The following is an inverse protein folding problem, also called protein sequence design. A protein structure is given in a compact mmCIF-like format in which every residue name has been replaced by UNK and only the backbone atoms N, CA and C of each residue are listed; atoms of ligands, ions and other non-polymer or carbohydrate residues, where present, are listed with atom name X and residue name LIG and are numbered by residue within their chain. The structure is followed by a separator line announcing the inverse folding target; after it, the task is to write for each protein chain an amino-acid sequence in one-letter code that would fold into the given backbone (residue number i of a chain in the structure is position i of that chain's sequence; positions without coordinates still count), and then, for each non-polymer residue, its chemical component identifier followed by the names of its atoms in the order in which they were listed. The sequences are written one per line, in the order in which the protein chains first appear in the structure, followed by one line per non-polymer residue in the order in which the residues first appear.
data_IF_396694354586
#
_entry.id   IF_396694354586
#
_cell.length_a   1.000
_cell.length_b   1.000
_cell.length_c   1.000
_cell.angle_alpha   90.00
_cell.angle_beta   90.00
_cell.angle_gamma   90.00
#
_symmetry.space_group_name_H-M   'P 1'
#
loop_
_entity.id
_entity.type
_entity.pdbx_description
1 polymer ?
#
# COMPACT_ATOMS: atom_id res chain seq x y z
N UNK A 1 -33.22 3.53 3.39
CA UNK A 1 -31.37 3.72 3.12
C UNK A 1 -30.76 3.78 4.88
N UNK A 2 -31.01 4.53 5.22
CA UNK A 2 -30.50 5.21 6.85
C UNK A 2 -30.61 4.42 7.47
N UNK A 3 -31.44 3.61 7.41
CA UNK A 3 -31.99 2.30 8.83
C UNK A 3 -30.96 0.75 8.44
N UNK A 4 -30.47 0.43 7.27
CA UNK A 4 -29.45 -0.28 6.67
C UNK A 4 -27.81 0.08 6.88
N UNK A 5 -27.36 1.41 6.82
CA UNK A 5 -26.35 1.49 7.21
C UNK A 5 -25.89 1.53 8.68
N UNK A 6 -27.23 2.29 9.67
CA UNK A 6 -27.12 1.62 11.02
C UNK A 6 -26.74 0.44 11.33
N UNK A 7 -27.64 -0.56 10.92
CA UNK A 7 -27.46 -1.80 11.32
C UNK A 7 -26.39 -2.37 10.31
N UNK A 8 -25.55 -2.05 9.56
CA UNK A 8 -24.38 -2.27 9.13
C UNK A 8 -23.35 -2.12 9.53
N UNK A 9 -22.82 -0.92 10.33
CA UNK A 9 -21.93 -0.62 11.55
C UNK A 9 -22.09 -1.14 12.79
N UNK A 10 -23.31 -1.59 13.20
CA UNK A 10 -23.42 -2.44 14.48
C UNK A 10 -22.90 -3.48 14.27
N UNK A 11 -23.10 -4.49 13.08
CA UNK A 11 -22.47 -5.63 12.83
C UNK A 11 -20.98 -5.93 12.68
N UNK A 12 -20.16 -4.46 12.71
CA UNK A 12 -18.99 -4.68 12.43
C UNK A 12 -18.46 -4.68 14.34
N UNK A 13 -18.99 -4.01 14.92
CA UNK A 13 -18.50 -3.90 15.96
C UNK A 13 -18.25 -4.97 17.06
N UNK A 14 -18.64 -6.45 16.86
CA UNK A 14 -17.80 -7.58 17.28
C UNK A 14 -16.54 -7.64 17.49
N UNK A 15 -16.03 -7.19 18.97
CA UNK A 15 -15.03 -7.77 19.45
C UNK A 15 -14.09 -9.12 19.21
N UNK A 16 -14.20 -9.74 17.98
CA UNK A 16 -13.12 -10.37 17.80
C UNK A 16 -12.15 -10.34 18.01
N UNK A 17 -11.33 -10.47 19.72
CA UNK A 17 -10.19 -10.62 19.57
C UNK A 17 -9.92 -11.95 19.28
N UNK A 18 -9.75 -12.30 17.88
CA UNK A 18 -8.81 -13.33 17.58
C UNK A 18 -7.46 -13.50 17.50
N UNK A 19 -6.90 -14.15 17.93
CA UNK A 19 -5.65 -14.27 18.22
C UNK A 19 -4.73 -14.38 16.60
N UNK A 20 -3.85 -13.30 16.07
CA UNK A 20 -3.51 -13.52 15.55
C UNK A 20 -2.47 -14.04 14.54
N UNK A 21 -2.38 -14.98 14.85
CA UNK A 21 -1.60 -16.20 14.82
C UNK A 21 -2.45 -17.37 13.96
N UNK A 22 -3.90 -17.43 13.33
CA UNK A 22 -4.47 -18.54 12.91
C UNK A 22 -4.92 -18.04 12.24
N UNK A 23 -4.52 -18.56 10.84
CA UNK A 23 -5.10 -17.89 9.36
C UNK A 23 -6.32 -18.57 9.17
N UNK A 24 -7.43 -18.19 9.44
CA UNK A 24 -9.20 -18.26 8.94
C UNK A 24 -9.37 -19.46 7.61
N UNK A 25 -8.41 -18.52 7.15
CA UNK A 25 -8.32 -19.24 5.30
C UNK A 25 -7.64 -19.40 4.39
N UNK A 26 -6.74 -19.81 5.47
CA UNK A 26 -4.96 -20.68 4.95
C UNK A 26 -5.32 -21.00 3.87
N UNK A 27 -6.13 -22.08 3.71
CA UNK A 27 -5.43 -23.34 2.68
C UNK A 27 -6.81 -22.33 1.31
N UNK A 28 -7.43 -21.25 1.22
CA UNK A 28 -8.09 -20.80 -0.15
C UNK A 28 -6.96 -19.48 -0.25
N UNK A 29 -6.09 -19.12 0.96
CA UNK A 29 -4.98 -17.79 1.05
C UNK A 29 -4.04 -18.39 0.21
N UNK A 30 -3.36 -19.61 0.41
CA UNK A 30 -2.77 -20.62 -0.11
C UNK A 30 -2.94 -20.87 -1.63
N UNK A 31 -3.92 -21.18 -1.82
CA UNK A 31 -4.41 -21.42 -3.91
C UNK A 31 -4.00 -19.90 -4.29
N UNK A 32 -4.99 -19.03 -4.27
CA UNK A 32 -4.65 -17.38 -4.00
C UNK A 32 -2.88 -16.97 -4.44
N UNK A 33 -2.30 -17.57 -3.33
CA UNK A 33 -0.78 -16.95 -3.40
C UNK A 33 -0.36 -17.56 -4.53
N UNK A 34 -0.29 -18.86 -4.73
CA UNK A 34 0.44 -19.71 -5.74
C UNK A 34 -0.17 -19.30 -7.17
N UNK A 35 -1.17 -18.89 -7.08
CA UNK A 35 -1.46 -18.29 -8.79
C UNK A 35 -0.99 -16.63 -8.40
N UNK A 36 -0.89 -16.10 -7.51
CA UNK A 36 -0.19 -14.56 -7.74
C UNK A 36 1.31 -15.30 -7.81
N UNK A 37 2.11 -15.95 -7.11
CA UNK A 37 3.41 -16.23 -7.07
C UNK A 37 3.76 -17.25 -8.80
N UNK A 38 3.13 -17.66 -9.49
CA UNK A 38 3.16 -18.01 -10.40
C UNK A 38 2.88 -16.71 -12.13
N UNK A 39 2.26 -16.08 -11.18
CA UNK A 39 2.15 -14.53 -12.12
C UNK A 39 3.26 -13.85 -12.34
N UNK A 40 3.58 -13.24 -11.21
CA UNK A 40 4.50 -13.14 -10.84
C UNK A 40 6.06 -13.72 -11.32
N UNK A 41 6.69 -14.87 -11.47
CA UNK A 41 7.44 -15.30 -12.00
C UNK A 41 7.02 -15.54 -13.01
N UNK A 42 6.48 -15.89 -14.40
CA UNK A 42 6.10 -15.91 -15.50
C UNK A 42 6.29 -14.50 -15.82
N UNK A 43 5.64 -13.22 -15.49
CA UNK A 43 5.50 -11.92 -15.86
C UNK A 43 6.19 -10.65 -15.10
N UNK A 44 5.46 -10.44 -14.18
CA UNK A 44 6.09 -9.69 -13.22
C UNK A 44 7.32 -8.94 -13.01
N UNK A 45 7.95 -10.10 -12.83
CA UNK A 45 9.50 -10.37 -11.95
C UNK A 45 10.43 -10.43 -13.30
N UNK A 46 10.20 -11.30 -14.80
CA UNK A 46 10.87 -10.78 -15.80
C UNK A 46 10.90 -9.64 -16.51
N UNK A 47 9.86 -8.96 -16.25
CA UNK A 47 9.58 -7.32 -17.06
C UNK A 47 10.46 -6.41 -15.92
N UNK A 48 9.98 -6.61 -14.54
CA UNK A 48 10.66 -5.64 -13.83
C UNK A 48 12.35 -5.88 -13.60
N UNK A 49 12.75 -6.37 -14.05
CA UNK A 49 14.39 -7.13 -14.25
C UNK A 49 14.76 -6.45 -15.30
N UNK A 50 13.82 -7.04 -16.34
CA UNK A 50 14.59 -6.01 -18.15
C UNK A 50 14.46 -4.61 -17.41
N UNK A 51 13.35 -4.14 -17.44
CA UNK A 51 12.77 -2.59 -16.93
C UNK A 51 14.34 -2.07 -15.90
N UNK A 52 14.50 -2.57 -15.07
CA UNK A 52 16.15 -2.31 -13.79
C UNK A 52 17.31 -2.52 -14.33
N UNK A 53 17.71 -3.62 -15.72
CA UNK A 53 18.95 -3.77 -16.10
C UNK A 53 18.98 -2.86 -17.28
N UNK A 54 17.66 -2.18 -18.37
CA UNK A 54 17.75 -1.67 -19.78
C UNK A 54 17.59 -0.15 -19.21
N UNK A 55 17.15 0.29 -18.27
CA UNK A 55 16.64 1.59 -18.05
C UNK A 55 17.76 2.04 -17.02
N UNK A 56 18.45 3.64 -17.69
CA UNK A 56 19.19 4.36 -16.83
C UNK A 56 18.43 4.39 -15.59
N UNK A 57 19.29 4.59 -14.15
CA UNK A 57 19.04 4.57 -12.59
C UNK A 57 17.88 6.33 -12.77
N UNK A 58 18.61 7.19 -13.46
CA UNK A 58 18.13 8.53 -13.41
C UNK A 58 16.84 8.61 -13.98
N UNK A 59 16.21 7.89 -15.11
CA UNK A 59 14.69 7.64 -15.24
C UNK A 59 13.89 7.00 -14.61
N UNK A 60 14.82 5.77 -14.09
CA UNK A 60 13.66 5.20 -13.09
C UNK A 60 13.84 5.73 -11.59
N UNK A 61 14.26 6.77 -11.13
CA UNK A 61 13.96 7.49 -10.38
C UNK A 61 13.21 9.03 -11.05
N UNK A 62 13.36 9.13 -12.26
CA UNK A 62 11.86 9.78 -12.48
C UNK A 62 10.63 9.09 -12.28
N UNK A 63 10.55 7.84 -13.12
CA UNK A 63 9.07 7.57 -12.97
C UNK A 63 8.68 7.18 -11.46
N UNK A 64 9.52 6.99 -10.79
CA UNK A 64 9.25 6.68 -9.21
C UNK A 64 8.65 7.97 -8.48
N UNK A 65 9.86 8.97 -8.65
CA UNK A 65 9.57 10.58 -7.74
C UNK A 65 8.10 10.90 -8.45
N UNK A 66 7.60 10.59 -9.90
CA UNK A 66 6.18 10.96 -10.50
C UNK A 66 5.29 10.48 -9.92
N UNK A 67 5.26 9.28 -9.53
CA UNK A 67 4.43 7.94 -8.78
C UNK A 67 4.44 7.97 -7.70
N UNK A 68 5.03 8.58 -7.10
CA UNK A 68 5.36 9.64 -5.76
C UNK A 68 5.04 10.51 -5.10
N UNK A 69 4.76 11.40 -5.99
CA UNK A 69 4.33 12.76 -5.58
C UNK A 69 2.78 12.41 -6.16
N UNK A 70 2.38 11.66 -6.75
CA UNK A 70 1.04 10.67 -6.98
C UNK A 70 0.44 10.49 -5.94
N UNK A 71 0.65 9.59 -5.56
CA UNK A 71 0.49 9.26 -3.94
C UNK A 71 0.44 9.98 -2.92
N UNK A 72 1.48 10.84 -3.20
CA UNK A 72 1.24 12.11 -1.86
C UNK A 72 -0.07 13.26 -1.87
N UNK A 73 -1.03 12.71 -2.87
CA UNK A 73 -2.55 13.25 -2.87
C UNK A 73 -3.21 12.32 -2.02
N UNK A 74 -3.28 11.22 -2.60
CA UNK A 74 -4.19 10.24 -1.59
C UNK A 74 -3.58 10.07 0.14
N UNK A 75 -2.12 10.14 0.49
CA UNK A 75 -1.18 10.33 1.58
C UNK A 75 -2.02 11.71 2.58
N UNK A 76 -1.79 12.96 1.65
CA UNK A 76 -2.88 13.74 2.18
C UNK A 76 -3.74 14.03 2.14
N UNK A 77 -4.95 13.00 1.82
CA UNK A 77 -6.59 13.00 1.71
C UNK A 77 -6.69 11.96 3.34
N UNK A 78 -5.70 10.77 3.70
CA UNK A 78 -5.91 10.14 4.78
C UNK A 78 -5.71 10.22 6.01
N UNK A 79 -4.57 11.49 5.67
CA UNK A 79 -3.92 12.25 7.39
C UNK A 79 -4.76 13.09 7.34
N UNK A 80 -5.42 13.87 6.55
CA UNK A 80 -6.88 14.91 6.79
C UNK A 80 -7.69 14.13 7.91
N UNK A 81 -8.10 12.93 6.86
CA UNK A 81 -8.86 12.08 8.15
C UNK A 81 -8.49 11.18 8.87
N UNK A 82 -7.57 11.12 9.28
CA UNK A 82 -6.71 10.94 10.69
C UNK A 82 -6.29 11.79 11.55
N UNK A 83 -6.60 13.07 11.39
CA UNK A 83 -6.90 14.19 11.86
C UNK A 83 -5.14 14.22 12.43
N UNK A 84 -4.47 14.02 11.32
CA UNK A 84 -2.79 14.16 11.70
C UNK A 84 -2.37 15.41 10.42
N UNK A 85 -2.41 16.41 11.26
CA UNK A 85 -2.58 17.77 10.90
C UNK A 85 -0.98 18.62 10.67
N UNK A 86 -0.39 17.93 11.39
CA UNK A 86 1.28 18.28 11.04
C UNK A 86 2.32 17.57 9.98
N UNK A 87 1.53 16.07 9.71
CA UNK A 87 1.91 15.53 8.33
C UNK A 87 1.16 15.92 7.24
N UNK A 88 -0.39 16.04 7.10
CA UNK A 88 -1.22 16.63 6.13
C UNK A 88 -0.07 18.04 4.99
N UNK A 89 0.20 19.00 6.63
CA UNK A 89 0.69 20.21 6.12
C UNK A 89 1.68 20.06 5.45
N UNK A 90 2.94 19.06 6.09
CA UNK A 90 4.07 18.84 5.15
C UNK A 90 3.96 18.25 3.73
N UNK A 91 3.00 17.10 3.58
CA UNK A 91 2.80 16.41 2.53
C UNK A 91 2.15 17.65 1.38
N UNK A 92 0.83 18.60 1.96
CA UNK A 92 0.81 19.38 0.91
C UNK A 92 1.89 19.85 0.68
N UNK A 93 3.10 20.82 1.25
CA UNK A 93 4.20 20.97 1.32
C UNK A 93 4.71 20.56 -0.04
N UNK A 94 5.14 19.23 0.04
CA UNK A 94 5.35 18.31 -0.84
C UNK A 94 4.61 18.34 -1.95
N UNK A 95 3.92 18.48 -2.34
CA UNK A 95 2.89 18.56 -3.66
C UNK A 95 3.10 19.27 -4.14
N UNK A 96 2.78 20.77 -3.38
CA UNK A 96 3.29 22.05 -4.09
C UNK A 96 4.96 22.20 -4.92
N UNK A 97 5.80 21.66 -3.70
CA UNK A 97 7.29 21.82 -4.10
C UNK A 97 7.23 21.22 -5.67
N UNK A 98 6.98 20.04 -5.25
CA UNK A 98 7.26 18.80 -6.56
C UNK A 98 6.65 19.09 -7.55
N UNK A 99 5.54 19.48 -7.82
CA UNK A 99 4.45 19.92 -8.77
C UNK A 99 5.01 21.33 -9.20
N UNK A 100 5.32 22.34 -8.67
CA UNK A 100 6.50 23.52 -8.97
C UNK A 100 7.96 23.16 -9.51
N UNK A 101 8.91 23.27 -8.36
CA UNK A 101 9.94 23.11 -8.71
C UNK A 101 10.47 21.81 -9.01
N UNK A 102 9.93 20.94 -8.71
CA UNK A 102 10.06 19.38 -9.21
C UNK A 102 9.49 18.78 -9.99
N UNK A 103 9.08 20.22 -11.44
CA UNK A 103 8.46 20.13 -12.79
C UNK A 103 7.27 18.76 -13.20
N UNK A 104 6.11 19.17 -12.37
CA UNK A 104 4.91 18.12 -11.94
C UNK A 104 5.04 16.85 -11.21
N UNK A 105 6.11 16.73 -10.30
CA UNK A 105 6.88 15.72 -9.80
C UNK A 105 7.61 14.93 -10.06
N UNK A 106 8.56 14.86 -11.47
CA UNK A 106 9.45 14.43 -11.90
C UNK A 106 10.84 14.56 -11.00
N UNK A 107 10.74 15.26 -10.32
CA UNK A 107 12.01 15.44 -8.72
C UNK A 107 11.52 15.42 -7.77
N UNK A 108 11.68 15.19 -6.63
CA UNK A 108 11.55 15.10 -5.55
C UNK A 108 12.31 15.98 -4.79
N UNK A 109 12.24 17.25 -4.59
CA UNK A 109 12.89 18.79 -4.66
C UNK A 109 12.12 18.52 -3.13
N UNK A 110 10.89 18.43 -2.71
CA UNK A 110 10.86 18.18 -1.36
C UNK A 110 11.27 17.68 -0.25
N UNK A 111 11.69 16.34 -0.37
CA UNK A 111 12.90 15.58 0.45
C UNK A 111 14.41 16.40 0.62
N UNK A 112 14.59 17.06 -0.35
CA UNK A 112 15.57 17.69 -0.80
C UNK A 112 15.93 18.45 0.19
N UNK A 113 14.81 19.41 0.38
CA UNK A 113 14.54 20.47 1.54
C UNK A 113 14.19 20.34 3.26
N UNK A 114 14.08 18.57 3.43
CA UNK A 114 13.87 18.32 4.82
C UNK A 114 12.00 18.13 4.61
N UNK A 115 11.37 17.94 4.10
CA UNK A 115 10.10 17.76 3.87
C UNK A 115 9.92 16.24 3.74
N UNK A 116 9.95 15.62 4.85
CA UNK A 116 9.90 13.87 4.84
C UNK A 116 8.59 13.50 4.45
N UNK A 117 8.72 12.57 3.54
CA UNK A 117 7.27 11.74 3.47
C UNK A 117 6.88 10.86 4.12
N UNK A 118 5.80 10.45 4.17
CA UNK A 118 4.78 9.81 4.92
C UNK A 118 3.87 8.67 3.69
N UNK A 119 3.31 8.04 4.15
CA UNK A 119 2.39 6.99 3.26
C UNK A 119 1.39 6.44 3.94
N UNK A 120 0.06 6.95 3.46
CA UNK A 120 -1.13 6.72 4.67
C UNK A 120 -2.15 6.32 2.85
N UNK A 121 -2.61 5.29 3.58
CA UNK A 121 -4.03 4.52 2.58
C UNK A 121 -5.32 4.79 3.70
N UNK A 122 -6.23 4.10 3.23
CA UNK A 122 -7.71 4.45 3.59
C UNK A 122 -7.74 3.10 4.66
N UNK A 123 -7.12 1.95 4.53
CA UNK A 123 -7.00 0.96 5.60
C UNK A 123 -6.32 1.33 6.88
N UNK A 124 -5.73 2.20 6.87
CA UNK A 124 -4.88 2.96 8.34
C UNK A 124 -5.82 3.86 8.53
N UNK A 125 -6.27 4.51 7.74
CA UNK A 125 -7.08 5.36 8.29
C UNK A 125 -8.36 4.70 8.83
N UNK A 126 -8.92 3.84 8.50
CA UNK A 126 -9.93 2.69 9.16
C UNK A 126 -9.54 2.23 10.83
N UNK A 127 -8.23 2.03 10.42
CA UNK A 127 -7.48 1.09 11.77
C UNK A 127 -6.93 2.29 13.05
N UNK A 128 -6.91 3.59 12.37
CA UNK A 128 -7.42 5.12 13.53
C UNK A 128 -8.94 4.81 14.06
N UNK A 129 -9.83 5.02 13.15
CA UNK A 129 -11.09 4.63 13.52
C UNK A 129 -11.66 3.35 13.90
N UNK A 130 -10.64 2.73 14.89
CA UNK A 130 -10.65 1.65 15.57
C UNK A 130 -11.10 0.56 14.86
N UNK A 131 -10.97 0.34 13.71
CA UNK A 131 -11.92 -1.34 12.77
C UNK A 131 -10.94 -2.01 13.00
N UNK A 132 -10.91 -3.35 13.52
CA UNK A 132 -9.81 -4.24 13.80
C UNK A 132 -9.57 -4.52 11.83
N UNK A 133 -8.44 -5.50 12.06
CA UNK A 133 -7.80 -6.15 10.68
C UNK A 133 -8.76 -6.96 10.35
N UNK A 134 -9.58 -7.61 10.87
CA UNK A 134 -9.87 -9.07 10.37
C UNK A 134 -8.96 -10.28 10.07
N UNK A 135 -9.95 -10.63 9.49
CA UNK A 135 -8.85 -12.04 9.17
C UNK A 135 -7.84 -11.91 7.93
N UNK A 136 -6.88 -12.48 7.56
CA UNK A 136 -5.51 -12.10 7.03
C UNK A 136 -6.33 -12.75 5.49
N UNK A 137 -6.36 -12.14 4.38
CA UNK A 137 -6.60 -12.81 3.20
C UNK A 137 -5.61 -12.33 1.95
N UNK A 138 -5.69 -13.28 0.79
CA UNK A 138 -4.67 -12.96 -0.27
C UNK A 138 -5.98 -12.41 -1.28
N UNK A 139 -5.29 -11.22 -2.05
CA UNK A 139 -5.91 -11.13 -3.07
C UNK A 139 -5.44 -11.25 -4.05
N UNK A 140 -6.25 -11.78 -5.05
CA UNK A 140 -5.96 -12.67 -6.64
C UNK A 140 -5.05 -10.89 -6.85
N UNK A 141 -3.96 -11.24 -7.94
CA UNK A 141 -2.88 -10.02 -8.20
C UNK A 141 -2.28 -8.85 -7.19
N UNK A 142 -3.52 -8.32 -6.46
CA UNK A 142 -3.21 -7.44 -5.32
C UNK A 142 -1.94 -8.04 -3.91
N UNK A 143 -2.08 -8.90 -3.89
CA UNK A 143 -1.50 -10.00 -2.96
C UNK A 143 -1.70 -9.96 -1.41
N UNK A 144 -0.96 -10.07 -0.34
CA UNK A 144 -1.21 -10.17 1.03
C UNK A 144 -2.26 -8.73 1.41
N UNK A 145 -3.39 -9.16 1.95
CA UNK A 145 -4.24 -7.83 2.79
C UNK A 145 -4.78 -8.29 3.97
N UNK A 146 -5.86 -8.06 4.55
CA UNK A 146 -6.53 -7.81 5.86
C UNK A 146 -8.15 -7.65 4.96
N UNK A 147 -9.00 -8.24 6.18
CA UNK A 147 -10.46 -7.83 5.70
C UNK A 147 -10.56 -6.58 5.16
N UNK A 148 -10.33 -5.69 6.64
CA UNK A 148 -10.07 -4.41 6.17
C UNK A 148 -9.39 -3.72 5.25
N UNK A 149 -8.15 -4.13 5.23
CA UNK A 149 -7.54 -3.27 4.19
C UNK A 149 -7.20 -3.29 2.96
N UNK A 150 -8.15 -4.44 2.24
CA UNK A 150 -9.24 -5.24 1.36
C UNK A 150 -10.03 -4.35 0.95
N UNK A 151 -10.85 -3.43 2.09
CA UNK A 151 -11.74 -2.68 1.99
C UNK A 151 -11.62 -1.55 1.77
N UNK A 152 -10.14 -0.93 2.34
CA UNK A 152 -9.22 0.31 2.25
C UNK A 152 -8.65 0.36 0.68
N UNK A 153 -8.43 -0.68 0.00
CA UNK A 153 -7.98 -0.52 -0.94
C UNK A 153 -8.95 -0.62 -2.17
N UNK A 154 -10.17 -1.13 -1.49
CA UNK A 154 -11.17 -0.96 -3.06
C UNK A 154 -11.72 0.51 -2.90
N UNK A 155 -11.85 1.09 -1.88
CA UNK A 155 -12.69 2.66 -1.80
C UNK A 155 -10.95 3.46 -2.40
N UNK A 156 -9.68 3.39 -2.32
CA UNK A 156 -8.64 3.89 -2.57
C UNK A 156 -8.33 3.77 -3.91
N UNK A 157 -9.13 2.38 -4.50
CA UNK A 157 -9.12 2.41 -5.97
C UNK A 157 -10.34 3.17 -6.71
N UNK A 158 -11.39 2.86 -6.23
CA UNK A 158 -12.90 3.43 -6.57
C UNK A 158 -13.12 4.76 -6.06
N UNK A 159 -12.78 5.64 -4.90
CA UNK A 159 -13.47 6.48 -4.72
C UNK A 159 -12.71 7.94 -4.54
N UNK A 160 -11.23 7.47 -4.95
CA UNK A 160 -10.17 8.16 -5.39
C UNK A 160 -10.23 9.65 -5.82
N UNK A 161 -9.76 10.73 -5.64
CA UNK A 161 -9.67 11.64 -6.03
C UNK A 161 -9.16 11.26 -7.48
N UNK A 162 -9.80 11.54 -8.37
CA UNK A 162 -9.40 10.70 -9.90
C UNK A 162 -8.34 11.94 -10.16
N UNK A 163 -7.32 12.05 -10.37
CA UNK A 163 -6.00 12.94 -10.69
C UNK A 163 -5.62 12.41 -12.03
N UNK A 164 -6.26 11.06 -12.58
CA UNK A 164 -5.81 10.66 -13.86
C UNK A 164 -7.19 11.19 -14.72
N UNK A 165 -8.29 11.64 -14.25
CA UNK A 165 -9.42 12.21 -15.37
C UNK A 165 -9.31 12.98 -16.75
N UNK A 166 -8.05 13.52 -16.54
CA UNK A 166 -7.59 14.27 -18.01
C UNK A 166 -6.81 13.18 -18.96
N UNK A 167 -6.63 12.34 -18.67
CA UNK A 167 -5.61 11.31 -19.31
C UNK A 167 -6.38 10.80 -20.04
N UNK A 168 -6.24 10.62 -21.19
CA UNK A 168 -6.89 9.08 -21.92
C UNK A 168 -6.75 7.71 -21.38
N UNK A 169 -7.10 6.77 -21.72
CA UNK A 169 -7.45 5.13 -21.32
C UNK A 169 -5.83 5.02 -21.70
N UNK A 170 -5.47 5.54 -23.07
CA UNK A 170 -4.32 4.63 -23.38
C UNK A 170 -3.08 4.89 -22.01
N UNK A 171 -2.92 6.40 -21.91
CA UNK A 171 -2.52 6.94 -21.12
C UNK A 171 -2.24 7.01 -19.43
N UNK A 172 -3.77 6.51 -19.04
CA UNK A 172 -4.03 5.72 -17.88
C UNK A 172 -3.39 4.55 -17.53
N UNK A 173 -3.47 3.98 -18.40
CA UNK A 173 -2.92 2.12 -18.25
C UNK A 173 -1.51 2.34 -18.26
N UNK A 174 -0.98 3.24 -19.10
CA UNK A 174 0.55 3.39 -19.32
C UNK A 174 1.45 3.49 -18.37
N UNK A 175 0.29 4.56 -17.31
CA UNK A 175 1.20 5.26 -15.86
C UNK A 175 0.83 4.05 -15.16
N UNK A 176 -0.48 3.62 -14.85
CA UNK A 176 -0.73 1.97 -14.00
C UNK A 176 0.63 0.82 -14.15
N UNK A 177 0.82 0.69 -15.55
CA UNK A 177 1.67 -0.64 -15.82
C UNK A 177 3.21 0.34 -15.45
N UNK A 178 3.62 1.30 -15.52
CA UNK A 178 4.70 1.84 -14.87
C UNK A 178 5.50 2.22 -13.38
N UNK A 179 3.98 2.47 -12.38
CA UNK A 179 3.77 2.00 -11.09
C UNK A 179 3.99 0.99 -10.92
N UNK A 180 2.99 -0.12 -11.62
CA UNK A 180 3.09 -1.46 -11.04
C UNK A 180 4.57 -1.93 -11.30
N UNK A 181 5.85 -1.44 -12.52
CA UNK A 181 6.89 -1.81 -12.71
C UNK A 181 7.97 -1.37 -11.70
N UNK A 182 7.85 -0.25 -11.40
CA UNK A 182 8.54 0.72 -10.38
C UNK A 182 8.46 -0.09 -9.08
N UNK A 183 7.09 -0.16 -8.46
CA UNK A 183 6.97 -1.36 -7.60
C UNK A 183 7.85 -2.24 -6.90
N UNK A 184 6.96 -2.84 -7.96
CA UNK A 184 7.79 -4.73 -8.18
C UNK A 184 9.56 -5.16 -8.15
N UNK A 185 10.27 -3.81 -9.12
CA UNK A 185 11.45 -2.97 -8.69
C UNK A 185 12.05 -3.18 -7.67
N UNK A 186 11.68 -2.27 -6.60
CA UNK A 186 11.50 -1.90 -5.10
C UNK A 186 11.39 -3.52 -4.56
N UNK A 187 10.48 -4.67 -4.71
CA UNK A 187 10.19 -5.29 -4.26
C UNK A 187 11.29 -6.45 -4.29
N UNK A 188 12.17 -6.61 -5.57
CA UNK A 188 13.14 -7.92 -5.86
C UNK A 188 13.72 -7.83 -4.57
N UNK A 189 14.80 -7.13 -3.78
CA UNK A 189 15.59 -7.50 -3.08
C UNK A 189 14.53 -8.45 -1.89
N UNK A 190 13.28 -7.85 -1.36
CA UNK A 190 11.99 -8.85 -0.30
C UNK A 190 12.20 -10.30 -1.33
N UNK A 191 11.70 -10.51 -2.59
CA UNK A 191 11.62 -11.48 -3.22
C UNK A 191 12.59 -12.47 -2.70
N UNK A 192 13.89 -12.59 -2.95
CA UNK A 192 14.91 -12.86 -2.83
C UNK A 192 15.13 -13.15 -1.39
N UNK A 193 15.32 -12.49 -0.33
CA UNK A 193 14.83 -13.02 1.12
C UNK A 193 13.88 -13.89 1.43
N UNK A 194 12.39 -13.58 0.83
CA UNK A 194 11.08 -14.68 1.18
C UNK A 194 11.53 -16.07 0.86
N UNK A 195 12.39 -15.91 -1.12
CA UNK A 195 12.37 -16.94 -1.56
C UNK A 195 13.40 -18.12 -0.68
N UNK A 196 13.97 -17.40 0.01
CA UNK A 196 15.36 -18.29 0.97
C UNK A 196 14.20 -19.10 2.46
N UNK A 197 13.13 -18.81 2.86
CA UNK A 197 12.08 -18.95 3.74
C UNK A 197 11.69 -20.73 3.84
N UNK A 198 11.77 -21.65 4.59
CA UNK A 198 11.47 -22.56 4.38
C UNK A 198 9.66 -22.92 3.57
N UNK A 199 9.05 -21.61 4.22
CA UNK A 199 7.61 -21.56 3.79
C UNK A 199 7.23 -20.10 3.45
N UNK A 200 7.61 -20.06 2.08
CA UNK A 200 7.30 -18.83 1.45
C UNK A 200 6.04 -18.01 1.56
N UNK A 201 4.82 -18.75 1.54
CA UNK A 201 3.29 -17.77 2.10
C UNK A 201 3.45 -17.40 3.52
N UNK A 202 3.49 -18.35 4.52
CA UNK A 202 4.04 -17.95 6.14
C UNK A 202 4.90 -16.65 6.08
N UNK A 203 5.95 -16.85 5.47
CA UNK A 203 7.11 -15.89 5.90
C UNK A 203 6.85 -14.63 5.12
N UNK A 204 6.03 -14.35 3.98
CA UNK A 204 5.07 -13.50 3.28
C UNK A 204 4.03 -12.74 4.16
N UNK A 205 3.27 -13.52 4.91
CA UNK A 205 2.21 -13.03 5.63
C UNK A 205 2.84 -12.78 6.80
N UNK A 206 3.77 -13.18 7.63
CA UNK A 206 4.16 -12.37 8.84
C UNK A 206 4.79 -11.34 8.56
N UNK A 207 5.42 -10.93 7.43
CA UNK A 207 6.39 -9.92 6.95
C UNK A 207 5.40 -8.71 6.43
N UNK A 208 3.97 -8.89 5.78
CA UNK A 208 3.14 -8.31 5.59
C UNK A 208 2.56 -7.69 7.18
N UNK A 209 2.03 -8.61 7.75
CA UNK A 209 0.90 -8.21 9.36
C UNK A 209 2.25 -7.34 10.02
N UNK A 210 3.55 -7.50 9.86
CA UNK A 210 4.06 -7.12 11.12
C UNK A 210 4.74 -5.08 10.07
N UNK A 211 4.77 -5.63 9.04
CA UNK A 211 4.96 -4.30 7.98
C UNK A 211 3.58 -3.35 8.19
N UNK A 212 2.34 -3.69 7.85
CA UNK A 212 0.92 -3.29 8.61
C UNK A 212 0.95 -2.49 9.79
N UNK A 213 1.36 -3.24 10.57
CA UNK A 213 1.74 -2.68 12.26
C UNK A 213 2.44 -1.52 12.03
N UNK A 214 3.89 -1.95 11.96
CA UNK A 214 4.56 -0.65 11.79
C UNK A 214 4.13 0.71 11.00
N UNK A 215 3.16 0.67 9.90
CA UNK A 215 2.24 1.61 9.16
C UNK A 215 1.59 1.93 9.92
N UNK A 216 0.65 1.46 10.64
CA UNK A 216 -0.83 1.89 11.43
C UNK A 216 -0.19 2.77 12.40
N UNK A 217 1.22 2.67 13.11
CA UNK A 217 1.52 3.26 14.59
C UNK A 217 2.84 4.18 13.73
N UNK A 218 2.54 4.56 12.60
CA UNK A 218 3.55 5.35 12.13
C UNK A 218 5.10 5.07 12.47
N UNK A 219 5.73 3.67 12.21
CA UNK A 219 7.02 3.95 12.58
C UNK A 219 7.02 2.86 14.33
N UNK A 220 6.02 3.38 14.93
CA UNK A 220 6.23 3.20 16.65
C UNK A 220 5.25 2.30 17.09
N UNK A 221 5.40 1.12 16.44
CA UNK A 221 3.76 0.00 17.00
C UNK A 221 4.33 -0.30 18.37
N UNK A 222 3.04 -0.54 19.11
CA UNK A 222 3.23 -0.92 20.75
C UNK A 222 4.05 -2.49 21.43
N UNK A 223 4.89 -1.83 21.94
CA UNK A 223 5.73 -3.63 22.40
C UNK A 223 4.42 -4.36 23.01
N UNK A 224 4.01 -5.43 22.57
CA UNK A 224 3.69 -6.52 23.20
C UNK A 224 4.18 -6.74 24.38
N UNK A 225 3.97 -6.84 25.49
CA UNK A 225 4.75 -6.90 26.54
C UNK A 225 4.17 -8.30 26.68
N UNK A 226 4.96 -9.61 26.29
CA UNK A 226 4.57 -10.65 26.51
C UNK A 226 4.94 -10.96 28.35
N UNK A 227 3.66 -10.77 28.89
CA UNK A 227 3.88 -10.83 30.52
C UNK A 227 3.60 -12.30 30.50
N UNK A 228 4.91 -13.14 31.12
CA UNK A 228 5.51 -14.20 31.38
C UNK A 228 4.79 -14.59 33.19
#
# INVERSE_FOLDING_TARGET
MKNLLRSFLLLIFGTITMAEDVDLFEASNRVVFEFNQALDENFFEPIARTYKESIPKTMQNRVSDFSSNLNDIYTLGNEILQFKLFDSVSTFGRILVNSTIGLVGLFDVASDIGLEKTNEDFGQTMAVWGVSSGPYVVLPVLGPSTMRDSTGTYVDITENIDVTKELNTTEEVALLLAQAVDTRVKLLPVTVLLKNSDDVYIATRSSYLQKRQFDIFDGNPPIENDDF
#
